data_IF_355224349537
#
_entry.id   IF_355224349537
#
_cell.length_a   1.000
_cell.length_b   1.000
_cell.length_c   1.000
_cell.angle_alpha   90.00
_cell.angle_beta   90.00
_cell.angle_gamma   90.00
#
_symmetry.space_group_name_H-M   'P 1'
#
loop_
_entity.id
_entity.type
_entity.pdbx_description
1 polymer ?
#
# COMPACT_ATOMS: atom_id res chain seq x y z
N UNK A 1 -11.40 0.35 10.54
CA UNK A 1 -10.89 1.43 10.79
C UNK A 1 -9.62 1.86 9.63
N UNK A 2 -9.81 2.93 9.25
CA UNK A 2 -8.18 3.20 8.06
C UNK A 2 -7.23 4.08 8.33
N UNK A 3 -5.84 3.97 8.20
CA UNK A 3 -4.64 4.28 8.70
C UNK A 3 -4.11 4.49 7.71
N UNK A 4 -3.94 5.98 7.37
CA UNK A 4 -3.48 6.94 6.46
C UNK A 4 -1.95 7.45 6.80
N UNK A 5 0.02 6.95 6.21
CA UNK A 5 0.66 6.91 6.46
C UNK A 5 2.03 7.38 5.61
N UNK A 6 2.82 7.78 5.65
CA UNK A 6 4.24 7.71 4.64
C UNK A 6 4.79 7.16 4.64
N UNK A 7 4.86 5.79 5.62
CA UNK A 7 5.52 4.90 5.72
C UNK A 7 6.30 4.62 4.51
N UNK A 8 7.09 4.59 4.37
CA UNK A 8 8.17 4.40 2.72
C UNK A 8 9.36 3.49 2.60
N UNK A 9 9.49 2.71 4.33
CA UNK A 9 10.79 1.54 4.24
C UNK A 9 10.56 0.99 4.95
N UNK A 10 10.69 -0.45 5.12
CA UNK A 10 10.34 -1.73 5.62
C UNK A 10 10.44 -1.77 6.53
N UNK A 11 11.65 -0.58 7.84
CA UNK A 11 11.43 -0.60 8.55
C UNK A 11 9.74 0.47 9.51
N UNK A 12 9.75 1.46 8.77
CA UNK A 12 8.27 2.26 8.75
C UNK A 12 6.87 1.72 9.22
N UNK A 13 7.24 0.50 7.94
CA UNK A 13 5.99 0.35 7.67
C UNK A 13 5.75 -0.55 8.84
N UNK A 14 7.01 -1.94 9.24
CA UNK A 14 6.78 -2.90 10.53
C UNK A 14 6.44 -2.30 11.84
N UNK A 15 6.86 -0.98 11.86
CA UNK A 15 6.30 -0.38 12.97
C UNK A 15 4.80 0.21 13.44
N UNK A 16 4.39 0.33 11.54
CA UNK A 16 3.00 0.70 11.36
C UNK A 16 2.26 -0.21 11.98
N UNK A 17 3.09 -1.69 11.14
CA UNK A 17 1.69 -2.53 11.47
C UNK A 17 1.61 -3.15 12.85
N UNK A 18 2.94 -3.20 13.71
CA UNK A 18 2.91 -3.28 14.85
C UNK A 18 1.33 -3.23 15.48
N UNK A 19 1.37 -1.26 15.51
CA UNK A 19 0.72 -0.52 15.86
C UNK A 19 -0.68 -0.72 15.47
N UNK A 20 -0.99 -1.20 14.54
CA UNK A 20 -2.23 -1.55 14.12
C UNK A 20 -2.74 -2.51 14.68
N UNK A 21 -1.82 -4.09 14.63
CA UNK A 21 -2.26 -5.42 15.02
C UNK A 21 -2.51 -5.24 16.68
N UNK A 22 -2.12 -4.50 17.17
CA UNK A 22 -2.37 -3.94 18.86
C UNK A 22 -4.02 -3.53 19.00
N UNK A 23 -4.28 -2.62 17.96
CA UNK A 23 -5.52 -2.03 18.22
C UNK A 23 -6.90 -2.59 17.52
N UNK A 24 -6.32 -3.42 16.44
CA UNK A 24 -7.42 -3.89 15.33
C UNK A 24 -7.15 -5.64 15.31
N UNK A 25 -8.22 -6.56 15.99
CA UNK A 25 -7.66 -7.48 15.62
C UNK A 25 -8.28 -8.55 14.44
N UNK A 26 -9.27 -8.14 13.79
CA UNK A 26 -10.12 -8.00 12.47
C UNK A 26 -9.16 -8.42 11.01
N UNK A 27 -10.08 -8.61 10.52
CA UNK A 27 -9.00 -8.60 9.06
C UNK A 27 -7.97 -7.26 8.46
N UNK A 28 -6.94 -7.51 8.21
CA UNK A 28 -6.00 -6.36 7.95
C UNK A 28 -5.83 -6.52 6.34
N UNK A 29 -6.49 -5.42 5.85
CA UNK A 29 -5.56 -5.19 4.52
C UNK A 29 -4.75 -3.80 4.19
N UNK A 30 -3.30 -4.04 3.68
CA UNK A 30 -2.51 -2.75 3.15
C UNK A 30 -2.76 -2.50 1.58
N UNK A 31 -2.66 -1.42 1.27
CA UNK A 31 -2.51 -1.00 0.14
C UNK A 31 -0.88 -0.54 0.09
N UNK A 32 0.42 -1.34 -0.93
CA UNK A 32 1.58 -0.32 -0.72
C UNK A 32 1.99 -0.29 -2.36
N UNK A 33 2.65 0.86 -2.49
CA UNK A 33 3.52 0.60 -3.59
C UNK A 33 5.02 1.23 -3.38
N UNK A 34 5.78 1.38 -4.49
CA UNK A 34 7.11 1.98 -4.01
C UNK A 34 7.27 3.05 -5.05
N UNK A 35 7.87 4.08 -4.91
CA UNK A 35 8.59 5.00 -6.16
C UNK A 35 9.57 4.62 -6.91
N UNK A 36 9.01 4.66 -7.88
CA UNK A 36 9.81 4.79 -9.48
C UNK A 36 10.98 5.34 -9.54
N UNK A 37 12.28 4.55 -10.07
CA UNK A 37 13.57 5.30 -10.34
C UNK A 37 14.45 5.36 -9.21
N UNK A 38 13.79 5.32 -7.98
CA UNK A 38 14.73 5.14 -6.57
C UNK A 38 14.30 4.36 -5.67
N UNK A 39 15.17 4.67 -4.40
CA UNK A 39 14.20 3.28 -3.42
C UNK A 39 14.40 2.33 -3.82
N UNK A 40 14.90 1.48 -4.86
CA UNK A 40 14.43 -0.14 -5.15
C UNK A 40 14.93 -1.37 -4.12
N UNK A 41 15.92 -0.59 -3.41
CA UNK A 41 16.41 -1.38 -1.98
C UNK A 41 15.15 -1.68 -1.17
N UNK A 42 14.54 -1.03 -1.21
CA UNK A 42 12.91 -0.63 -0.31
C UNK A 42 11.95 -2.07 -0.98
N UNK A 43 12.13 -2.10 -1.94
CA UNK A 43 10.85 -3.26 -2.97
C UNK A 43 11.47 -4.55 -2.20
N UNK A 44 12.81 -4.96 -2.04
CA UNK A 44 12.90 -6.18 -1.31
C UNK A 44 12.65 -6.52 0.10
N UNK A 45 12.93 -4.97 0.82
CA UNK A 45 12.30 -4.73 2.28
C UNK A 45 11.12 -5.29 2.86
N UNK A 46 9.85 -4.21 1.61
CA UNK A 46 8.97 -4.75 2.06
C UNK A 46 8.76 -5.83 1.46
N UNK A 47 8.67 -6.48 0.53
CA UNK A 47 8.86 -8.18 0.59
C UNK A 47 8.92 -8.78 1.08
N UNK A 48 9.76 -9.13 1.91
CA UNK A 48 10.81 -9.94 2.96
C UNK A 48 9.95 -10.05 4.43
N UNK A 49 9.71 -8.15 4.14
CA UNK A 49 8.51 -8.16 5.62
C UNK A 49 7.28 -8.83 5.15
N UNK A 50 6.56 -8.46 4.28
CA UNK A 50 5.49 -9.25 4.41
C UNK A 50 5.04 -10.10 3.67
N UNK A 51 6.32 -11.23 3.82
CA UNK A 51 6.50 -12.65 3.60
C UNK A 51 6.01 -13.54 4.59
N UNK A 52 6.17 -12.52 6.18
CA UNK A 52 6.28 -12.99 7.65
C UNK A 52 4.88 -12.31 7.94
N UNK A 53 4.17 -11.83 7.16
CA UNK A 53 2.79 -11.11 7.31
C UNK A 53 1.81 -11.59 6.47
N UNK A 54 1.45 -13.17 6.65
CA UNK A 54 0.45 -14.17 5.58
C UNK A 54 -0.76 -13.99 5.77
N UNK A 55 -1.43 -13.22 7.13
CA UNK A 55 -2.31 -12.80 7.38
C UNK A 55 -3.39 -11.56 6.94
N UNK A 56 -2.06 -10.74 6.71
CA UNK A 56 -2.58 -9.22 5.90
C UNK A 56 -2.87 -9.47 4.13
N UNK A 57 -3.51 -8.73 3.95
CA UNK A 57 -4.15 -8.83 2.52
C UNK A 57 -3.80 -7.91 2.01
N UNK A 58 -2.46 -8.31 1.01
CA UNK A 58 -1.84 -6.68 0.02
C UNK A 58 -2.44 -6.83 -1.00
N UNK A 59 -2.10 -5.68 -1.16
CA UNK A 59 -2.56 -4.63 -3.13
C UNK A 59 -1.58 -3.90 -2.86
N UNK A 60 -0.90 -4.38 -3.59
CA UNK A 60 0.00 -3.50 -4.22
C UNK A 60 -0.38 -2.75 -5.37
N UNK A 61 -0.32 -1.44 -5.85
CA UNK A 61 -0.60 -0.84 -6.57
C UNK A 61 0.79 0.64 -6.80
N UNK A 62 0.62 1.14 -7.35
CA UNK A 62 1.16 2.55 -8.03
C UNK A 62 1.17 3.50 -6.41
N UNK A 63 2.25 4.09 -6.17
CA UNK A 63 2.56 5.37 -5.45
C UNK A 63 3.03 6.09 -6.47
N UNK A 64 4.76 6.61 -6.60
CA UNK A 64 4.73 7.52 -7.91
C UNK A 64 5.83 6.58 -8.95
N UNK A 65 5.16 6.10 -9.77
CA UNK A 65 5.97 5.10 -10.54
C UNK A 65 6.85 5.80 -11.54
N UNK A 66 6.40 7.39 -11.76
CA UNK A 66 7.58 7.69 -12.52
C UNK A 66 7.42 7.33 -13.69
N UNK A 67 9.24 6.62 -14.05
CA UNK A 67 9.46 6.08 -15.74
C UNK A 67 9.14 4.64 -15.53
N UNK A 68 8.96 4.46 -14.82
CA UNK A 68 8.56 2.87 -14.56
C UNK A 68 7.18 2.38 -14.39
N UNK A 69 6.73 1.32 -14.79
CA UNK A 69 5.63 0.34 -14.48
C UNK A 69 5.03 -0.02 -13.52
N UNK A 70 4.15 0.98 -13.09
CA UNK A 70 3.98 0.12 -11.72
C UNK A 70 4.02 -1.05 -11.09
N UNK A 71 3.33 -1.87 -12.55
CA UNK A 71 2.93 -3.56 -11.99
C UNK A 71 4.18 -4.28 -12.37
N UNK A 72 5.48 -4.03 -12.93
CA UNK A 72 6.88 -4.24 -12.68
C UNK A 72 6.90 -4.16 -11.29
N UNK A 73 6.79 -3.09 -10.91
CA UNK A 73 7.31 -2.71 -9.44
C UNK A 73 6.23 -3.10 -8.19
N UNK A 74 5.56 -3.69 -8.30
CA UNK A 74 4.53 -4.50 -7.50
C UNK A 74 5.06 -6.16 -8.29
N UNK A 75 5.56 -6.43 -9.48
CA UNK A 75 6.37 -7.55 -9.44
C UNK A 75 7.79 -8.28 -9.04
N UNK A 76 8.16 -7.20 -8.31
CA UNK A 76 9.39 -7.09 -7.43
C UNK A 76 9.09 -6.94 -6.57
N UNK A 77 8.31 -6.41 -6.19
CA UNK A 77 7.89 -6.53 -4.50
C UNK A 77 7.35 -8.15 -4.10
N UNK A 78 6.20 -8.37 -5.05
CA UNK A 78 5.61 -9.57 -4.78
C UNK A 78 6.96 -10.91 -5.25
N UNK A 79 7.57 -10.56 -5.66
CA UNK A 79 8.67 -12.03 -6.16
C UNK A 79 9.38 -12.29 -4.57
N UNK A 80 9.31 -11.68 -3.79
CA UNK A 80 9.87 -11.77 -2.23
C UNK A 80 8.86 -12.51 -1.29
N UNK A 81 7.48 -12.27 -1.74
CA UNK A 81 6.25 -12.40 -0.89
C UNK A 81 5.78 -14.23 -1.27
N UNK A 82 5.92 -15.65 -0.57
CA UNK A 82 5.28 -16.87 -0.46
C UNK A 82 4.02 -16.87 -0.71
N UNK A 83 3.13 -15.97 0.24
CA UNK A 83 1.74 -16.15 -0.60
C UNK A 83 1.06 -15.03 -0.96
N UNK A 84 -0.32 -15.39 -1.75
CA UNK A 84 -0.75 -14.76 -2.33
C UNK A 84 -1.16 -12.96 -2.21
N UNK A 85 -1.36 -12.00 -3.34
CA UNK A 85 -1.24 -10.50 -3.42
C UNK A 85 -2.23 -10.26 -4.51
N UNK A 86 -2.71 -9.35 -4.58
CA UNK A 86 -3.40 -8.83 -5.34
C UNK A 86 -2.51 -7.29 -5.88
N UNK A 87 -2.72 -6.93 -7.21
CA UNK A 87 -1.40 -6.16 -8.15
C UNK A 87 -2.81 -5.50 -8.58
N UNK A 88 -2.86 -4.29 -8.42
CA UNK A 88 -3.80 -3.19 -9.48
C UNK A 88 -3.20 -2.47 -9.01
N UNK A 89 -2.78 -2.09 -10.83
CA UNK A 89 -2.67 -0.46 -11.21
C UNK A 89 -2.90 0.93 -10.50
N UNK A 90 -4.22 0.93 -10.69
CA UNK A 90 -5.42 2.13 -10.28
C UNK A 90 -5.12 1.85 -8.79
N UNK A 91 -4.15 2.77 -8.08
CA UNK A 91 -4.39 3.37 -6.77
C UNK A 91 -6.13 3.33 -6.20
N UNK A 92 -6.54 4.16 -6.72
CA UNK A 92 -7.90 4.73 -6.22
C UNK A 92 -8.89 3.30 -6.13
N UNK A 93 -8.23 2.14 -7.40
CA UNK A 93 -8.90 0.65 -7.04
C UNK A 93 -8.25 -0.09 -6.65
N UNK A 94 -7.10 0.03 -5.94
CA UNK A 94 -6.46 -0.63 -4.86
C UNK A 94 -7.18 -0.17 -3.68
N UNK A 95 -7.45 0.94 -3.20
CA UNK A 95 -8.09 1.28 -2.18
C UNK A 95 -9.49 0.94 -1.87
N UNK A 96 -10.32 1.07 -3.18
CA UNK A 96 -11.79 0.58 -3.05
C UNK A 96 -11.39 -0.98 -2.64
N UNK A 97 -10.52 -1.65 -3.43
CA UNK A 97 -11.26 -3.20 -3.17
C UNK A 97 -10.36 -3.69 -1.73
N UNK A 98 -9.31 -2.87 -1.04
CA UNK A 98 -9.12 -2.91 -0.17
C UNK A 98 -9.99 -2.87 1.20
N UNK A 99 -10.76 -1.52 0.50
CA UNK A 99 -12.15 -1.45 1.87
C UNK A 99 -13.00 -2.25 1.65
N UNK A 100 -13.48 -2.54 0.18
CA UNK A 100 -14.64 -3.99 0.20
C UNK A 100 -14.42 -5.46 1.63
N UNK A 101 -12.83 -5.36 1.53
CA UNK A 101 -12.69 -6.68 2.50
C UNK A 101 -13.13 -6.45 4.01
N UNK A 102 -12.71 -5.17 4.09
CA UNK A 102 -12.90 -5.01 5.45
C UNK A 102 -13.67 -3.81 6.46
N UNK A 103 -14.78 -4.29 6.58
CA UNK A 103 -16.44 -4.00 6.27
C UNK A 103 -16.66 -4.01 7.93
N UNK A 104 -15.69 -5.11 8.57
CA UNK A 104 -16.21 -5.48 9.97
C UNK A 104 -14.96 -3.94 10.90
N UNK A 105 -16.23 -4.10 12.49
CA UNK A 105 -15.77 -2.72 13.26
C UNK A 105 -14.11 -3.30 13.73
N UNK A 106 -13.77 -4.31 13.59
CA UNK A 106 -12.51 -4.51 13.95
C UNK A 106 -11.28 -4.59 12.97
N UNK A 107 -11.72 -4.55 11.68
CA UNK A 107 -11.18 -4.57 10.95
C UNK A 107 -10.18 -3.39 10.59
N UNK A 108 -8.90 -3.65 10.00
CA UNK A 108 -7.94 -2.44 9.29
C UNK A 108 -8.03 -1.86 7.85
N UNK A 109 -7.60 -0.99 7.44
CA UNK A 109 -7.06 -0.48 5.92
C UNK A 109 -5.76 -0.08 6.37
N UNK A 110 -4.42 -0.37 5.97
CA UNK A 110 -3.29 0.68 5.86
C UNK A 110 -3.06 0.92 4.51
N UNK A 111 -3.26 2.11 4.21
CA UNK A 111 -2.52 2.51 3.10
C UNK A 111 -1.49 3.56 3.27
N UNK A 112 -0.22 2.97 2.80
CA UNK A 112 0.88 3.70 2.86
C UNK A 112 1.69 4.10 1.74
N UNK A 113 2.36 5.07 2.51
CA UNK A 113 3.78 5.10 1.10
C UNK A 113 3.16 7.05 0.94
N UNK A 114 2.26 7.38 0.80
CA UNK A 114 1.88 9.01 0.19
C UNK A 114 1.53 9.58 1.60
N UNK A 115 0.89 9.22 2.24
CA UNK A 115 0.50 9.90 3.45
C UNK A 115 -0.75 10.80 3.06
N UNK A 116 -0.43 12.44 3.35
CA UNK A 116 -1.35 13.65 2.56
C UNK A 116 -1.21 13.85 0.87
N UNK A 117 -0.41 13.34 0.56
CA UNK A 117 0.18 13.45 -1.02
C UNK A 117 -1.09 13.52 -1.75
N UNK A 118 -1.39 14.64 -2.53
CA UNK A 118 -2.70 14.95 -3.85
C UNK A 118 -2.19 15.17 -5.23
N UNK A 119 -0.69 13.99 -5.04
CA UNK A 119 -0.27 13.93 -6.32
C UNK A 119 0.09 12.33 -6.49
N UNK A 120 0.50 12.37 -8.08
CA UNK A 120 1.63 11.17 -8.52
C UNK A 120 2.51 11.45 -8.79
N UNK A 121 3.54 10.89 -9.48
CA UNK A 121 4.71 11.30 -10.19
C UNK A 121 4.47 10.51 -11.09
N UNK A 122 3.93 10.74 -12.31
CA UNK A 122 4.11 9.89 -13.77
C UNK A 122 4.76 9.97 -15.01
N UNK A 123 5.46 9.69 -15.51
CA UNK A 123 6.51 10.28 -16.91
C UNK A 123 7.34 11.38 -16.19
N UNK A 124 8.08 11.51 -14.97
CA UNK A 124 8.50 12.61 -14.66
C UNK A 124 7.29 13.99 -14.48
N UNK A 125 6.39 14.10 -14.43
CA UNK A 125 5.28 14.76 -13.87
C UNK A 125 4.45 14.61 -12.84
N UNK A 126 4.43 15.77 -12.00
CA UNK A 126 3.09 15.73 -10.89
C UNK A 126 1.07 15.66 -11.74
N UNK A 127 1.21 14.49 -11.27
CA UNK A 127 -0.75 14.62 -11.69
C UNK A 127 -1.45 14.43 -10.56
N UNK A 128 -2.49 15.23 -10.94
CA UNK A 128 -3.28 15.57 -10.14
C UNK A 128 -4.04 14.07 -9.80
N UNK A 129 -3.97 14.08 -7.78
CA UNK A 129 -4.49 12.34 -7.60
C UNK A 129 -5.49 13.04 -6.16
N UNK A 130 -6.57 12.71 -6.03
CA UNK A 130 -7.80 13.18 -4.95
C UNK A 130 -6.77 13.05 -3.28
N UNK A 131 -5.48 12.41 -3.07
CA UNK A 131 -5.49 11.65 -1.99
C UNK A 131 -5.94 10.42 -1.48
N UNK A 132 -5.05 9.82 -0.56
CA UNK A 132 -5.71 8.64 0.16
C UNK A 132 -6.54 8.68 1.36
N UNK A 133 -6.60 9.64 1.66
CA UNK A 133 -8.07 10.04 2.70
C UNK A 133 -9.23 10.42 1.95
N UNK A 134 -9.13 11.13 0.98
CA UNK A 134 -10.14 11.40 0.43
C UNK A 134 -11.25 10.28 -0.50
N UNK A 135 -9.92 9.84 -1.35
CA UNK A 135 -10.67 8.20 -1.76
C UNK A 135 -11.22 7.33 -0.67
N UNK A 136 -10.76 7.10 0.40
CA UNK A 136 -10.96 5.78 1.30
C UNK A 136 -12.15 6.47 1.87
N UNK A 137 -12.44 7.55 2.12
CA UNK A 137 -13.82 7.95 2.88
C UNK A 137 -14.92 7.76 1.62
N UNK A 138 -14.87 7.45 0.24
CA UNK A 138 -15.91 7.16 -0.67
C UNK A 138 -16.80 6.05 -0.04
N UNK A 139 -15.62 4.84 0.90
CA UNK A 139 -16.54 3.29 0.61
C UNK A 139 -16.36 3.44 2.26
N UNK A 140 -16.56 4.24 3.20
CA UNK A 140 -17.02 4.15 4.32
C UNK A 140 -17.73 3.93 4.48
#
# INVERSE_FOLDING_TARGET
>A
KVFIDYAHNGDSLKKLISVVETHQTGKIALVLGSTGNKGESRRKDFGLLLDQHPEIQVFLTADDPNYEDPMAIADEISSYISHPVEKIADRQEAIKAAMAITSQELDAVIIAGKGADCYQIIQGKKEDYPGDAAIAERYL
#
